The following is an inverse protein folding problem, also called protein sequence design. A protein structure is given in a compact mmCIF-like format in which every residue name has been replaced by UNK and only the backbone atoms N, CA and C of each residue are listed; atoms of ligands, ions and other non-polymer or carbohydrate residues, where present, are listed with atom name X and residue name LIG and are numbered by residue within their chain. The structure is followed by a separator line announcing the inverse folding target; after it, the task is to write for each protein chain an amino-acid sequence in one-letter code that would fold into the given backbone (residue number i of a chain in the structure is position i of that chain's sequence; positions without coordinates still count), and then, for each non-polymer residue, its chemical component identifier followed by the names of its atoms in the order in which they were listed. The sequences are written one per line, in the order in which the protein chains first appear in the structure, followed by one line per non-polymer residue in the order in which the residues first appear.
data_IF_022683107239
#
_entry.id   IF_022683107239
#
_cell.length_a   1.000
_cell.length_b   1.000
_cell.length_c   1.000
_cell.angle_alpha   90.00
_cell.angle_beta   90.00
_cell.angle_gamma   90.00
#
_symmetry.space_group_name_H-M   'P 1'
#
loop_
_entity.id
_entity.type
_entity.pdbx_description
1 polymer ?
#
# COMPACT_ATOMS: atom_id res chain seq x y z
N UNK A 1 15.54 -8.62 -8.54
CA UNK A 1 14.42 -7.88 -8.51
C UNK A 1 14.68 -7.12 -7.11
N UNK A 2 14.24 -5.76 -7.00
CA UNK A 2 14.89 -5.46 -5.31
C UNK A 2 13.60 -4.28 -5.26
N UNK A 3 13.18 -4.18 -4.34
CA UNK A 3 12.19 -2.90 -3.60
C UNK A 3 12.20 -1.88 -3.10
N UNK A 4 12.70 -0.65 -3.94
CA UNK A 4 12.89 0.10 -3.16
C UNK A 4 11.47 0.96 -2.15
N UNK A 5 11.97 2.00 -1.35
CA UNK A 5 10.72 2.89 -0.56
C UNK A 5 11.00 4.28 -0.88
N UNK A 6 10.79 4.86 -1.83
CA UNK A 6 10.65 6.00 -2.25
C UNK A 6 10.17 7.30 -0.97
N UNK A 7 10.78 8.39 -1.07
CA UNK A 7 10.27 8.98 -0.01
C UNK A 7 10.44 10.39 -0.74
N UNK A 8 11.13 10.81 -1.99
CA UNK A 8 11.01 11.80 -2.70
C UNK A 8 11.14 11.51 -3.80
N UNK A 9 9.56 12.17 -4.90
CA UNK A 9 9.33 12.07 -5.67
C UNK A 9 10.73 11.89 -6.47
N UNK A 10 11.02 11.17 -8.38
CA UNK A 10 11.80 11.62 -8.77
C UNK A 10 11.73 11.04 -10.38
N UNK A 11 12.61 11.15 -11.12
CA UNK A 11 12.69 10.83 -12.78
C UNK A 11 13.88 10.52 -12.93
N UNK A 12 13.66 9.22 -13.65
CA UNK A 12 15.15 8.36 -13.82
C UNK A 12 14.81 8.10 -14.97
N UNK A 13 16.12 8.48 -16.09
CA UNK A 13 16.10 8.17 -17.23
C UNK A 13 17.00 6.76 -17.40
N UNK A 14 16.55 5.58 -17.93
CA UNK A 14 16.50 4.58 -17.81
C UNK A 14 17.56 4.50 -19.59
N UNK A 15 18.48 3.08 -19.52
CA UNK A 15 19.52 2.98 -20.37
C UNK A 15 19.09 2.77 -22.00
N UNK A 16 17.34 2.18 -21.77
CA UNK A 16 16.82 2.53 -23.44
C UNK A 16 16.06 3.48 -23.58
N UNK A 17 16.52 4.42 -22.79
CA UNK A 17 16.44 6.22 -22.92
C UNK A 17 14.85 6.69 -22.89
N UNK A 18 14.19 5.71 -22.14
CA UNK A 18 12.80 5.84 -21.72
C UNK A 18 13.11 6.60 -20.15
N UNK A 19 12.30 7.34 -19.86
CA UNK A 19 12.19 8.03 -18.73
C UNK A 19 10.97 7.38 -17.99
N UNK A 20 11.09 7.12 -16.52
CA UNK A 20 10.47 6.33 -15.48
C UNK A 20 10.67 7.87 -13.80
N UNK A 21 9.67 7.62 -14.29
CA UNK A 21 8.81 8.47 -12.71
C UNK A 21 8.35 7.67 -11.40
N UNK A 22 9.09 7.74 -10.43
CA UNK A 22 8.78 7.57 -9.22
C UNK A 22 8.15 8.12 -8.03
N UNK A 23 6.94 8.10 -7.72
CA UNK A 23 6.36 8.20 -6.74
C UNK A 23 6.44 7.83 -5.64
N UNK A 24 6.22 8.68 -4.30
CA UNK A 24 6.31 8.25 -2.58
C UNK A 24 5.76 6.98 -2.62
N UNK A 25 6.21 5.80 -2.22
CA UNK A 25 6.40 4.62 -1.97
C UNK A 25 6.90 3.14 -2.28
N UNK A 26 6.39 2.07 -2.34
CA UNK A 26 7.09 0.95 -2.45
C UNK A 26 6.98 0.60 -3.83
N UNK A 27 8.46 0.65 -4.45
CA UNK A 27 8.35 0.30 -5.99
C UNK A 27 9.46 -0.80 -6.62
N UNK A 28 9.00 -1.80 -7.37
CA UNK A 28 10.08 -2.96 -7.50
C UNK A 28 10.71 -2.97 -8.69
N UNK A 29 12.30 -2.75 -8.68
CA UNK A 29 13.38 -1.95 -9.35
C UNK A 29 14.21 -3.23 -9.67
N UNK A 30 14.87 -3.07 -10.52
CA UNK A 30 16.45 -4.05 -10.95
C UNK A 30 17.17 -3.81 -9.76
N UNK A 31 18.01 -4.51 -8.94
CA UNK A 31 19.29 -4.40 -8.22
C UNK A 31 19.92 -3.73 -8.69
N UNK A 32 20.43 -2.79 -10.01
CA UNK A 32 21.16 -1.89 -10.58
C UNK A 32 20.53 -0.56 -10.03
N UNK A 33 19.48 -0.53 -10.16
CA UNK A 33 18.74 0.05 -9.58
C UNK A 33 18.82 0.79 -7.97
N UNK A 34 18.49 -0.58 -7.53
CA UNK A 34 17.94 -0.21 -6.24
C UNK A 34 19.63 0.01 -5.10
N UNK A 35 20.79 -0.76 -6.16
CA UNK A 35 22.10 -0.47 -5.12
C UNK A 35 23.12 0.92 -5.76
N UNK A 36 22.00 1.78 -6.83
CA UNK A 36 22.68 2.88 -6.94
C UNK A 36 23.06 4.22 -6.06
N UNK A 37 23.35 5.07 -6.37
CA UNK A 37 23.51 6.60 -4.96
C UNK A 37 22.64 7.31 -4.78
N UNK A 38 21.46 7.41 -6.04
CA UNK A 38 20.63 8.39 -5.97
C UNK A 38 19.43 7.19 -5.63
N UNK A 39 18.61 6.21 -5.54
CA UNK A 39 18.09 5.13 -5.07
C UNK A 39 18.59 5.30 -3.19
N UNK A 40 19.71 5.44 -3.11
CA UNK A 40 19.49 6.13 -1.80
C UNK A 40 19.67 7.28 -0.89
N UNK A 41 19.45 8.38 -2.00
CA UNK A 41 19.23 9.46 -1.93
C UNK A 41 18.16 10.19 -1.69
N UNK A 42 17.01 8.94 -2.52
CA UNK A 42 15.44 9.47 -3.19
C UNK A 42 14.67 8.11 -2.24
N UNK A 43 15.42 6.96 -1.55
CA UNK A 43 14.67 5.95 -1.17
C UNK A 43 15.15 5.88 0.56
N UNK A 44 14.31 5.35 1.14
CA UNK A 44 14.91 4.37 2.53
C UNK A 44 14.98 3.20 2.45
N UNK A 45 16.28 2.37 3.37
CA UNK A 45 16.10 1.36 3.86
C UNK A 45 14.51 0.56 3.93
N UNK A 46 14.38 -0.63 2.88
CA UNK A 46 13.14 -1.10 2.80
C UNK A 46 12.75 -1.99 3.85
N UNK A 47 13.68 -1.69 5.17
CA UNK A 47 13.50 -2.97 6.53
C UNK A 47 12.32 -2.69 7.22
N UNK A 48 11.77 -1.26 7.05
CA UNK A 48 10.35 -0.78 7.81
C UNK A 48 9.49 -0.34 6.97
N UNK A 49 9.04 -1.02 5.23
CA UNK A 49 8.20 -0.42 4.53
C UNK A 49 7.30 -1.56 4.49
N UNK A 50 7.17 -2.63 5.41
CA UNK A 50 6.24 -3.48 5.83
C UNK A 50 4.92 -2.08 6.21
N UNK A 51 5.34 -1.36 7.07
CA UNK A 51 4.29 -0.20 7.74
C UNK A 51 3.77 0.85 6.86
N UNK A 52 3.88 0.52 5.76
CA UNK A 52 3.26 2.19 4.80
C UNK A 52 2.56 1.38 3.69
N UNK A 53 1.69 0.79 3.85
CA UNK A 53 0.39 0.30 3.41
C UNK A 53 -0.55 2.16 3.32
N UNK A 54 -0.53 2.33 2.25
CA UNK A 54 -1.29 3.86 1.87
C UNK A 54 -2.81 3.67 3.01
N UNK A 55 -2.36 4.55 4.60
CA UNK A 55 -4.15 4.48 4.94
C UNK A 55 -4.56 5.50 4.12
N UNK A 56 -5.17 4.72 2.94
CA UNK A 56 -6.23 5.22 2.12
C UNK A 56 -7.27 5.18 2.71
N UNK A 57 -7.97 6.48 3.22
CA UNK A 57 -9.02 6.28 4.24
C UNK A 57 -10.96 6.24 3.44
N UNK A 58 -10.41 5.46 1.87
CA UNK A 58 -11.23 4.46 1.19
C UNK A 58 -11.44 3.37 1.79
N UNK A 59 -9.96 2.46 1.18
CA UNK A 59 -10.20 1.36 1.48
C UNK A 59 -10.46 0.40 2.78
N UNK A 60 -10.63 1.48 3.73
CA UNK A 60 -10.74 0.65 5.05
C UNK A 60 -12.42 0.14 5.31
N UNK A 61 -13.47 0.97 4.44
CA UNK A 61 -14.68 0.37 4.05
C UNK A 61 -14.79 -0.38 2.84
N UNK A 62 -14.47 -0.24 2.11
CA UNK A 62 -14.39 -1.16 0.98
C UNK A 62 -14.26 -2.78 1.52
N UNK A 63 -12.57 -2.92 2.42
CA UNK A 63 -12.12 -3.88 3.33
C UNK A 63 -13.54 -4.59 3.81
N UNK A 64 -13.55 -3.73 4.72
CA UNK A 64 -14.88 -3.90 5.77
C UNK A 64 -16.12 -4.55 5.24
N UNK A 65 -16.42 -4.06 3.91
CA UNK A 65 -17.60 -3.99 3.43
C UNK A 65 -17.33 -6.20 2.54
N UNK A 66 -16.06 -5.84 2.48
CA UNK A 66 -15.27 -7.50 1.59
C UNK A 66 -15.76 -8.51 2.96
N UNK A 67 -15.02 -7.87 4.23
CA UNK A 67 -15.09 -9.20 4.75
C UNK A 67 -16.24 -9.22 5.46
N UNK A 68 -17.06 -8.39 5.56
CA UNK A 68 -18.62 -8.65 5.92
C UNK A 68 -19.36 -9.98 5.04
N UNK A 69 -18.97 -9.59 3.37
CA UNK A 69 -19.78 -10.40 2.80
C UNK A 69 -19.37 -11.77 2.62
N UNK A 70 -17.81 -12.17 3.21
CA UNK A 70 -17.35 -13.59 3.37
C UNK A 70 -18.36 -14.06 4.66
N UNK A 71 -18.90 -13.18 5.63
CA UNK A 71 -18.96 -13.75 6.92
C UNK A 71 -20.64 -13.50 6.65
N UNK A 72 -21.17 -13.54 5.41
CA UNK A 72 -22.44 -12.93 5.30
C UNK A 72 -23.17 -12.45 6.28
N UNK A 73 -22.56 -11.41 6.56
CA UNK A 73 -22.85 -10.51 7.26
C UNK A 73 -23.57 -9.04 6.46
N UNK A 74 -24.76 -8.97 6.62
CA UNK A 74 -26.00 -7.72 6.03
C UNK A 74 -25.50 -6.72 7.01
N UNK A 75 -24.35 -5.50 5.75
CA UNK A 75 -24.15 -4.03 6.22
C UNK A 75 -25.03 -2.88 5.58
N UNK A 76 -26.06 -2.45 6.63
CA UNK A 76 -26.66 -1.07 6.15
C UNK A 76 -25.80 -0.01 5.54
N UNK A 77 -26.16 0.65 4.36
CA UNK A 77 -25.57 1.28 3.61
C UNK A 77 -25.44 3.08 4.68
N UNK A 78 -25.95 3.29 5.91
CA UNK A 78 -25.91 4.10 7.04
C UNK A 78 -24.68 3.35 8.38
N UNK A 79 -24.42 2.42 8.01
CA UNK A 79 -23.51 2.24 9.06
C UNK A 79 -22.30 2.75 8.61
N UNK A 80 -21.90 3.02 10.04
CA UNK A 80 -20.39 3.76 10.11
C UNK A 80 -19.41 2.48 10.21
N UNK A 81 -18.43 2.94 9.99
CA UNK A 81 -17.17 1.84 9.79
C UNK A 81 -16.79 1.33 11.05
N UNK A 82 -17.56 1.70 11.94
CA UNK A 82 -16.68 1.20 13.56
C UNK A 82 -17.84 0.30 13.67
N UNK A 83 -19.30 0.35 13.07
CA UNK A 83 -20.49 -0.65 13.23
C UNK A 83 -20.11 -1.82 12.67
N UNK A 84 -19.87 -1.45 11.02
CA UNK A 84 -19.40 -2.56 10.47
C UNK A 84 -18.18 -3.49 10.80
N UNK A 85 -17.12 -3.01 11.48
CA UNK A 85 -16.02 -3.43 12.08
C UNK A 85 -16.61 -4.62 13.50
N UNK A 86 -17.30 -3.82 14.09
CA UNK A 86 -17.68 -4.78 15.60
C UNK A 86 -18.60 -5.72 15.13
N UNK A 87 -19.80 -5.95 13.85
CA UNK A 87 -20.35 -6.50 13.39
C UNK A 87 -20.04 -7.95 12.91
N UNK A 88 -18.54 -7.60 12.18
CA UNK A 88 -17.81 -8.58 11.71
C UNK A 88 -16.81 -9.06 12.65
N UNK A 89 -16.59 -8.51 13.59
CA UNK A 89 -15.92 -9.55 14.74
C UNK A 89 -16.57 -10.06 15.97
N UNK A 90 -17.81 -9.46 16.03
CA UNK A 90 -19.18 -10.70 16.44
C UNK A 90 -19.26 -11.94 15.67
N UNK A 91 -19.28 -12.03 14.39
CA UNK A 91 -19.29 -12.70 13.40
C UNK A 91 -18.33 -13.98 13.47
N UNK A 92 -17.24 -13.27 13.90
CA UNK A 92 -15.82 -14.17 13.52
C UNK A 92 -15.75 -15.32 15.10
N UNK A 93 -16.25 -14.73 15.82
CA UNK A 93 -15.87 -15.19 17.22
C UNK A 93 -17.43 -16.18 17.25
N UNK A 94 -18.13 -16.14 16.52
CA UNK A 94 -19.76 -16.84 17.04
C UNK A 94 -19.28 -18.32 16.17
#
# INVERSE_FOLDING_TARGET
MATINVTKPFTLLLDDGTTRRFEVGGHDVTDDIAGHWWSGEHSAPALEAEAALPAGEADGREALLARAAELGVKVDGRWSNERIAAAIAEAEVA
#
